data_IF_825852649222
#
_entry.id   IF_825852649222
#
_cell.length_a   1.000
_cell.length_b   1.000
_cell.length_c   1.000
_cell.angle_alpha   90.00
_cell.angle_beta   90.00
_cell.angle_gamma   90.00
#
_symmetry.space_group_name_H-M   'P 1'
#
loop_
_entity.id
_entity.type
_entity.pdbx_description
1 polymer ?
#
# COMPACT_ATOMS: atom_id res chain seq x y z
N UNK A 1 -3.29 -9.22 -13.67
CA UNK A 1 -2.07 -8.26 -14.43
C UNK A 1 -1.86 -8.92 -15.66
N UNK A 2 -2.25 -10.09 -16.36
CA UNK A 2 -2.29 -10.47 -17.74
C UNK A 2 -2.79 -9.60 -18.43
N UNK A 3 -4.13 -9.49 -18.25
CA UNK A 3 -5.10 -8.82 -18.93
C UNK A 3 -5.00 -6.91 -18.66
N UNK A 4 -4.46 -6.77 -17.88
CA UNK A 4 -3.56 -4.98 -17.75
C UNK A 4 -2.91 -4.98 -18.46
N UNK A 5 -1.80 -5.61 -18.58
CA UNK A 5 -0.95 -5.69 -19.14
C UNK A 5 -1.37 -5.44 -21.05
N UNK A 6 -2.23 -7.02 -20.79
CA UNK A 6 -2.74 -6.42 -22.34
C UNK A 6 -3.47 -5.34 -23.30
N UNK A 7 -4.01 -4.51 -21.79
CA UNK A 7 -5.01 -3.33 -21.76
C UNK A 7 -4.05 -1.84 -21.92
N UNK A 8 -2.94 -1.96 -21.82
CA UNK A 8 -1.92 -1.27 -21.22
C UNK A 8 -2.40 -0.44 -20.35
N UNK A 9 -3.22 -0.78 -19.45
CA UNK A 9 -3.75 -0.15 -18.08
C UNK A 9 -2.76 -0.41 -16.75
N UNK A 10 -1.59 -0.58 -17.04
CA UNK A 10 -0.81 -0.67 -15.57
C UNK A 10 -0.31 0.85 -15.01
N UNK A 11 -0.55 1.68 -15.91
CA UNK A 11 0.12 3.06 -15.46
C UNK A 11 -1.53 3.99 -14.90
N UNK A 12 -2.64 3.76 -15.01
CA UNK A 12 -4.04 3.77 -14.60
C UNK A 12 -4.05 2.97 -12.73
N UNK A 13 -3.56 2.06 -12.61
CA UNK A 13 -3.49 0.59 -11.49
C UNK A 13 -2.16 1.62 -10.75
N UNK A 14 -1.53 1.81 -10.82
CA UNK A 14 -0.14 2.32 -10.22
C UNK A 14 -0.06 3.79 -9.90
N UNK A 15 -0.89 4.10 -8.93
CA UNK A 15 -0.76 5.68 -8.25
C UNK A 15 0.53 6.23 -7.35
N UNK A 16 1.69 6.56 -8.05
CA UNK A 16 2.85 6.82 -7.70
C UNK A 16 2.68 8.10 -6.98
N UNK A 17 2.59 8.55 -5.50
CA UNK A 17 2.16 9.66 -4.98
C UNK A 17 3.67 10.05 -3.88
N UNK A 18 4.63 11.19 -4.72
CA UNK A 18 5.54 11.25 -4.26
C UNK A 18 5.60 12.18 -2.98
N UNK A 19 4.14 13.23 -2.67
CA UNK A 19 3.66 13.64 -1.65
C UNK A 19 4.25 12.22 0.13
N UNK A 20 5.25 12.67 0.57
CA UNK A 20 4.96 11.94 1.89
C UNK A 20 4.05 12.23 2.36
N UNK A 21 3.78 13.36 2.82
CA UNK A 21 2.34 13.65 3.90
C UNK A 21 1.15 13.03 3.49
N UNK A 22 1.02 12.87 2.42
CA UNK A 22 -0.33 11.66 1.67
C UNK A 22 -0.31 10.35 2.11
N UNK A 23 0.76 9.86 1.92
CA UNK A 23 1.60 8.82 2.11
C UNK A 23 1.24 8.56 3.70
N UNK A 24 1.51 9.26 4.24
CA UNK A 24 1.31 8.75 6.11
C UNK A 24 -0.12 8.70 6.20
N UNK A 25 -0.55 9.91 5.83
CA UNK A 25 -2.01 9.79 6.45
C UNK A 25 -3.31 8.72 5.32
N UNK A 26 -2.67 8.04 4.52
CA UNK A 26 -3.19 7.00 4.00
C UNK A 26 -2.97 5.68 4.70
N UNK A 27 -1.18 5.37 5.27
CA UNK A 27 -1.01 4.68 6.02
C UNK A 27 -1.60 4.87 7.33
N UNK A 28 -2.06 5.79 7.84
CA UNK A 28 -2.44 5.70 9.07
C UNK A 28 -3.99 5.26 9.59
N UNK A 29 -4.39 6.24 8.15
CA UNK A 29 -5.68 5.30 8.31
C UNK A 29 -6.38 3.94 7.66
N UNK A 30 -5.57 3.44 7.22
CA UNK A 30 -5.87 1.49 7.14
C UNK A 30 -4.72 0.86 8.27
N UNK A 31 -3.56 1.25 8.84
CA UNK A 31 -3.26 0.69 9.69
C UNK A 31 -4.09 0.46 10.94
N UNK A 32 -4.61 1.90 11.45
CA UNK A 32 -5.56 1.89 12.54
C UNK A 32 -7.03 1.40 12.37
N UNK A 33 -7.32 0.87 11.43
CA UNK A 33 -8.96 0.46 10.74
C UNK A 33 -9.04 -0.95 11.17
N UNK A 34 -10.37 -0.88 12.66
CA UNK A 34 -10.95 -1.62 13.30
C UNK A 34 -11.13 -2.58 12.28
N UNK A 35 -11.62 -2.26 10.94
CA UNK A 35 -12.26 -3.29 10.00
C UNK A 35 -11.20 -3.79 8.83
N UNK A 36 -9.75 -3.74 9.19
CA UNK A 36 -9.59 -4.10 8.35
C UNK A 36 -7.90 -4.92 9.23
N UNK A 37 -7.80 -6.30 9.27
CA UNK A 37 -6.59 -6.62 10.08
C UNK A 37 -5.08 -7.39 8.88
N UNK A 38 -4.14 -7.04 9.10
CA UNK A 38 -3.15 -8.15 8.35
C UNK A 38 -2.98 -9.23 9.38
N UNK A 39 -3.43 -10.27 8.46
CA UNK A 39 -3.28 -11.82 9.21
C UNK A 39 -1.34 -11.64 9.39
N UNK A 40 -1.44 -11.82 10.90
CA UNK A 40 0.43 -11.94 11.11
C UNK A 40 0.44 -13.29 11.63
N UNK A 41 1.25 -13.60 10.82
CA UNK A 41 2.20 -15.59 11.27
C UNK A 41 2.92 -15.53 12.12
N UNK A 42 3.88 -14.37 11.86
CA UNK A 42 4.72 -13.83 12.89
C UNK A 42 4.89 -13.13 13.22
N UNK A 43 5.52 -12.50 15.06
CA UNK A 43 5.58 -10.89 15.35
C UNK A 43 5.76 -10.03 14.37
N UNK A 44 5.18 -9.02 14.06
CA UNK A 44 5.56 -7.87 13.29
C UNK A 44 5.59 -6.41 13.80
N UNK A 45 6.75 -6.15 13.48
CA UNK A 45 6.77 -4.29 13.87
C UNK A 45 6.28 -3.34 13.17
N UNK A 46 6.06 -1.77 13.56
CA UNK A 46 5.41 -1.16 13.05
C UNK A 46 6.27 -0.87 11.50
N UNK A 47 7.09 -0.77 11.38
CA UNK A 47 8.10 -0.15 10.09
C UNK A 47 7.22 -1.57 8.86
N UNK A 48 7.23 -3.01 9.39
CA UNK A 48 6.42 -4.00 8.25
C UNK A 48 5.20 -4.00 8.36
N UNK A 49 4.99 -3.47 9.10
CA UNK A 49 3.28 -3.22 8.94
C UNK A 49 3.01 -2.27 7.93
N UNK A 50 3.42 -0.88 8.19
CA UNK A 50 3.60 -0.07 7.17
C UNK A 50 4.00 -0.27 5.44
N UNK A 51 4.96 -1.03 5.91
CA UNK A 51 5.48 -1.40 4.42
C UNK A 51 4.58 -2.53 3.77
N UNK A 52 3.63 -3.43 4.26
CA UNK A 52 2.72 -4.28 3.80
C UNK A 52 1.60 -3.24 3.38
N UNK A 53 0.78 -2.53 4.21
CA UNK A 53 -0.19 -1.58 4.17
C UNK A 53 0.25 -0.59 2.68
N UNK A 54 1.42 -0.13 2.89
CA UNK A 54 1.99 0.73 1.18
C UNK A 54 1.39 -0.39 -0.07
N UNK A 55 2.45 -1.56 0.42
CA UNK A 55 2.28 -2.27 -0.83
C UNK A 55 1.01 -2.34 -1.25
N UNK A 56 0.48 -2.65 -0.07
CA UNK A 56 -1.40 -3.73 -0.78
C UNK A 56 -2.13 -2.43 -1.39
N UNK A 57 -1.70 -0.98 -0.78
CA UNK A 57 -2.38 0.22 -1.53
C UNK A 57 -2.01 0.44 -2.69
N UNK A 58 -0.69 0.11 -3.21
CA UNK A 58 -0.54 0.55 -4.43
C UNK A 58 0.06 1.81 -4.09
N UNK A 59 0.73 2.19 -3.32
CA UNK A 59 1.04 3.78 -2.54
C UNK A 59 2.08 3.50 -2.13
N UNK A 60 3.23 2.73 -2.88
CA UNK A 60 4.36 2.55 -2.49
C UNK A 60 5.64 4.00 -2.48
N UNK A 61 5.72 4.38 -2.01
CA UNK A 61 6.78 5.49 -1.95
C UNK A 61 8.02 4.50 -2.48
N UNK A 62 9.06 4.25 -3.59
CA UNK A 62 9.88 4.01 -4.21
C UNK A 62 11.08 5.11 -3.64
N UNK A 63 11.54 4.78 -2.99
CA UNK A 63 12.91 5.60 -2.70
C UNK A 63 14.47 5.33 -3.38
#
# INVERSE_FOLDING_TARGET
>A
MKEIIEKDELESIIDVEINKNIYKEKINKHLNNPHISIFKITPSNLSQDKAIISALNQHTIIW
#
